data_IF_051713215319
#
_entry.id   IF_051713215319
#
_cell.length_a   1.000
_cell.length_b   1.000
_cell.length_c   1.000
_cell.angle_alpha   90.00
_cell.angle_beta   90.00
_cell.angle_gamma   90.00
#
_symmetry.space_group_name_H-M   'P 1'
#
loop_
_entity.id
_entity.type
_entity.pdbx_description
1 polymer ?
#
# COMPACT_ATOMS: atom_id res chain seq x y z
N UNK A 1 -9.08 -3.52 51.48
CA UNK A 1 -7.81 -2.78 50.00
C UNK A 1 -8.16 -3.21 48.80
N UNK A 2 -9.40 -2.78 48.18
CA UNK A 2 -9.68 -2.89 46.50
C UNK A 2 -9.88 -1.52 45.88
N UNK A 3 -9.57 -0.63 46.12
CA UNK A 3 -9.80 1.08 45.58
C UNK A 3 -8.71 1.80 45.02
N UNK A 4 -7.88 1.08 44.44
CA UNK A 4 -6.51 1.56 43.79
C UNK A 4 -6.17 1.00 42.41
N UNK A 5 -6.82 0.61 41.88
CA UNK A 5 -6.61 0.23 40.44
C UNK A 5 -7.32 0.99 38.88
N UNK A 6 -8.32 2.29 39.61
CA UNK A 6 -8.86 2.68 38.18
C UNK A 6 -8.03 4.01 38.00
N UNK A 7 -7.04 3.95 37.98
CA UNK A 7 -6.27 5.63 37.91
C UNK A 7 -5.10 5.37 36.95
N UNK A 8 -5.20 4.39 36.13
CA UNK A 8 -3.63 3.97 35.35
C UNK A 8 -4.19 3.47 34.00
N UNK A 9 -4.93 4.28 33.53
CA UNK A 9 -5.81 3.73 32.18
C UNK A 9 -6.29 4.80 31.29
N UNK A 10 -5.60 6.04 31.52
CA UNK A 10 -5.87 7.04 30.59
C UNK A 10 -4.36 6.61 30.01
N UNK A 11 -4.73 5.99 28.95
CA UNK A 11 -4.02 5.73 27.57
C UNK A 11 -4.09 7.32 26.96
N UNK A 12 -3.05 7.89 26.88
CA UNK A 12 -3.07 9.35 26.03
C UNK A 12 -3.33 8.83 24.87
N UNK A 13 -4.36 8.79 24.25
CA UNK A 13 -4.57 9.13 22.71
C UNK A 13 -4.37 10.07 22.05
N UNK A 14 -2.61 9.88 21.93
CA UNK A 14 -2.86 11.33 20.96
C UNK A 14 -3.70 11.20 19.44
N UNK A 15 -4.47 11.88 19.60
CA UNK A 15 -5.62 11.87 18.41
C UNK A 15 -4.17 12.68 18.03
N UNK A 16 -3.50 12.58 16.54
CA UNK A 16 -3.10 12.85 15.57
C UNK A 16 -3.87 13.36 14.93
N UNK A 17 -3.80 14.62 14.34
CA UNK A 17 -4.65 15.91 13.93
C UNK A 17 -4.98 15.21 12.77
N UNK A 18 -5.81 14.05 12.36
CA UNK A 18 -5.81 13.76 11.44
C UNK A 18 -6.53 15.27 10.51
N UNK A 19 -6.07 15.10 9.08
CA UNK A 19 -6.26 15.97 7.95
C UNK A 19 -7.45 16.12 7.53
N UNK A 20 -8.28 16.88 7.55
CA UNK A 20 -9.46 17.17 7.25
C UNK A 20 -10.49 16.06 6.33
N UNK A 21 -9.68 16.27 5.52
CA UNK A 21 -9.81 14.89 4.38
C UNK A 21 -8.54 13.61 4.40
N UNK A 22 -8.75 12.88 4.71
CA UNK A 22 -7.45 11.32 4.54
C UNK A 22 -7.69 10.58 3.46
N UNK A 23 -6.99 9.55 3.17
CA UNK A 23 -7.14 8.65 2.23
C UNK A 23 -8.24 8.48 1.82
N UNK A 24 -8.81 7.29 2.22
CA UNK A 24 -9.58 7.10 2.10
C UNK A 24 -11.29 7.74 1.66
N UNK A 25 -11.59 8.93 2.61
CA UNK A 25 -11.82 10.04 1.72
C UNK A 25 -11.71 10.42 0.58
N UNK A 26 -10.45 10.46 0.20
CA UNK A 26 -10.81 10.93 -1.46
C UNK A 26 -10.43 9.42 -2.08
N UNK A 27 -10.58 8.60 -1.55
CA UNK A 27 -10.83 7.65 -2.54
C UNK A 27 -12.23 7.32 -2.97
N UNK A 28 -13.04 7.60 -1.93
CA UNK A 28 -14.65 7.61 -1.76
C UNK A 28 -15.41 9.01 -2.63
N UNK A 29 -14.32 9.70 -3.01
CA UNK A 29 -14.62 11.42 -3.52
C UNK A 29 -13.75 11.47 -4.87
N UNK A 30 -13.99 11.09 -6.03
CA UNK A 30 -13.07 11.33 -6.94
C UNK A 30 -13.26 12.66 -7.38
N UNK A 31 -14.11 13.11 -7.71
CA UNK A 31 -14.13 14.47 -8.27
C UNK A 31 -13.69 16.00 -6.83
N UNK A 32 -13.98 15.49 -5.68
CA UNK A 32 -13.24 16.27 -4.74
C UNK A 32 -11.44 16.14 -4.71
N UNK A 33 -11.21 14.80 -5.14
CA UNK A 33 -9.56 14.61 -4.79
C UNK A 33 -9.20 15.68 -6.60
N UNK A 34 -9.69 15.08 -7.39
CA UNK A 34 -9.34 15.82 -8.87
C UNK A 34 -9.42 17.66 -8.66
N UNK A 35 -10.15 18.08 -7.83
CA UNK A 35 -10.09 19.60 -7.50
C UNK A 35 -9.30 20.22 -6.60
N UNK A 36 -8.83 19.12 -5.11
CA UNK A 36 -8.06 19.44 -5.03
C UNK A 36 -6.36 18.99 -5.25
N UNK A 37 -6.43 18.43 -6.35
CA UNK A 37 -4.62 17.99 -6.78
C UNK A 37 -5.04 19.30 -8.04
N UNK A 38 -5.60 19.64 -8.31
CA UNK A 38 -5.44 21.03 -8.91
C UNK A 38 -5.29 22.29 -7.98
N UNK A 39 -5.77 22.36 -7.29
CA UNK A 39 -5.30 23.57 -6.15
C UNK A 39 -4.57 23.33 -6.07
N UNK A 40 -3.97 22.04 -5.33
CA UNK A 40 -2.36 21.85 -5.10
C UNK A 40 -1.09 21.85 -5.75
N UNK A 41 -1.22 22.10 -7.13
CA UNK A 41 -0.66 22.02 -8.32
C UNK A 41 -0.48 23.69 -8.48
N UNK A 42 -1.58 24.61 -8.45
CA UNK A 42 -1.61 25.66 -8.98
C UNK A 42 -1.55 26.99 -7.56
N UNK A 43 -1.43 26.25 -6.32
CA UNK A 43 -0.46 26.74 -5.13
C UNK A 43 0.43 26.08 -4.50
N UNK A 44 1.90 26.41 -4.44
CA UNK A 44 2.90 25.76 -4.24
C UNK A 44 3.09 25.99 -2.59
N UNK A 45 2.49 27.26 -2.12
CA UNK A 45 2.06 27.20 -0.32
C UNK A 45 1.45 26.07 0.12
N UNK A 46 0.39 25.28 -0.83
CA UNK A 46 -0.46 24.90 -0.19
C UNK A 46 0.62 22.94 -0.64
N UNK A 47 1.26 22.75 -1.28
CA UNK A 47 2.31 21.73 -1.27
C UNK A 47 2.60 21.51 -0.08
N UNK A 48 2.90 21.77 0.85
CA UNK A 48 3.31 21.09 2.29
C UNK A 48 1.70 20.84 3.17
N UNK A 49 0.49 21.23 2.50
CA UNK A 49 -0.51 20.72 3.44
C UNK A 49 -0.97 19.24 3.50
N UNK A 50 -1.11 18.76 4.70
CA UNK A 50 -1.48 17.16 4.54
C UNK A 50 -2.61 16.35 3.71
N UNK A 51 -3.52 17.96 3.81
CA UNK A 51 -4.57 17.18 2.84
C UNK A 51 -4.17 17.42 1.06
N UNK A 52 -3.10 17.53 0.62
CA UNK A 52 -2.33 17.34 -0.64
C UNK A 52 -1.52 16.47 -0.85
N UNK A 53 -1.42 16.23 0.25
CA UNK A 53 -0.24 14.78 0.32
C UNK A 53 -1.35 13.52 0.72
N UNK A 54 -2.23 13.42 0.84
CA UNK A 54 -3.57 12.89 1.10
C UNK A 54 -4.04 12.41 -0.08
N UNK A 55 -4.38 13.83 -0.75
CA UNK A 55 -5.11 13.78 -1.82
C UNK A 55 -3.93 12.86 -2.95
N UNK A 56 -2.83 13.39 -3.43
CA UNK A 56 -1.87 12.51 -4.26
C UNK A 56 -1.55 11.16 -3.64
N UNK A 57 -1.42 10.35 -2.88
CA UNK A 57 -1.86 9.52 -2.51
C UNK A 57 -2.64 8.82 -2.74
N UNK A 58 -3.94 9.45 -2.66
CA UNK A 58 -5.22 8.75 -2.74
C UNK A 58 -5.33 8.55 -4.61
N UNK A 59 -4.59 9.55 -5.36
CA UNK A 59 -4.38 9.49 -7.12
C UNK A 59 -3.49 8.30 -7.25
N UNK A 60 -2.36 8.09 -6.36
CA UNK A 60 -1.51 7.32 -6.51
C UNK A 60 -1.83 5.60 -6.53
N UNK A 61 -2.75 5.52 -5.60
CA UNK A 61 -3.42 4.18 -5.27
C UNK A 61 -4.12 4.20 -6.36
N UNK A 62 -4.97 5.19 -6.99
CA UNK A 62 -5.77 4.88 -7.82
C UNK A 62 -5.48 4.49 -9.41
N UNK A 63 -4.56 5.07 -9.91
CA UNK A 63 -3.07 4.78 -10.75
C UNK A 63 -2.95 3.01 -10.77
N UNK A 64 -2.52 3.08 -9.62
CA UNK A 64 -1.73 1.84 -9.29
C UNK A 64 -2.61 0.52 -9.17
N UNK A 65 -3.88 0.56 -9.02
CA UNK A 65 -4.97 -0.06 -9.14
C UNK A 65 -5.19 -0.53 -10.45
N UNK A 66 -5.28 0.42 -11.41
CA UNK A 66 -5.59 0.48 -12.88
C UNK A 66 -4.33 0.10 -13.71
N UNK A 67 -2.90 -0.25 -13.15
CA UNK A 67 -1.74 -0.47 -13.92
C UNK A 67 -1.54 -1.87 -13.65
N UNK A 68 -1.74 -1.96 -12.05
CA UNK A 68 -1.45 -3.42 -11.50
C UNK A 68 -2.40 -4.49 -12.56
N UNK A 69 -1.32 -5.44 -12.57
CA UNK A 69 -1.64 -6.54 -13.94
C UNK A 69 -2.77 -7.33 -12.98
N UNK A 70 -4.10 -7.13 -13.23
CA UNK A 70 -5.29 -7.94 -12.77
C UNK A 70 -4.79 -9.51 -13.12
N UNK A 71 -4.38 -10.13 -14.12
CA UNK A 71 -3.90 -11.43 -14.49
C UNK A 71 -2.40 -11.79 -14.33
N UNK A 72 -1.51 -12.80 -14.73
CA UNK A 72 -0.73 -13.10 -15.22
C UNK A 72 -0.22 -12.30 -16.51
N UNK A 73 0.91 -11.96 -16.72
CA UNK A 73 1.40 -11.16 -17.63
C UNK A 73 1.30 -12.00 -19.06
N UNK A 74 0.69 -12.02 -20.10
CA UNK A 74 0.85 -12.95 -21.06
C UNK A 74 1.84 -13.10 -21.48
N UNK A 75 2.11 -14.32 -21.63
CA UNK A 75 3.42 -14.91 -22.35
C UNK A 75 5.04 -14.71 -21.17
N UNK A 76 4.64 -13.92 -19.80
CA UNK A 76 5.83 -13.83 -18.80
C UNK A 76 5.53 -15.32 -18.41
N UNK A 77 6.63 -16.20 -18.46
CA UNK A 77 7.21 -17.56 -17.84
C UNK A 77 8.59 -16.80 -16.80
N UNK A 78 8.07 -16.84 -15.50
CA UNK A 78 9.17 -16.72 -15.05
C UNK A 78 10.13 -17.76 -14.60
N UNK A 79 10.36 -18.94 -14.88
CA UNK A 79 11.04 -19.53 -15.29
C UNK A 79 12.63 -19.21 -16.14
N UNK A 80 11.64 -18.23 -17.34
CA UNK A 80 12.72 -17.71 -18.45
C UNK A 80 13.29 -16.41 -18.28
N UNK A 81 13.08 -15.72 -16.79
CA UNK A 81 13.91 -14.81 -16.76
C UNK A 81 15.29 -15.13 -15.97
N UNK A 82 16.24 -14.24 -16.22
CA UNK A 82 17.46 -14.96 -15.07
C UNK A 82 17.44 -14.59 -13.74
N UNK A 83 16.65 -13.58 -13.63
CA UNK A 83 16.69 -12.68 -12.51
C UNK A 83 15.51 -13.42 -11.55
N UNK A 84 14.47 -14.27 -12.03
CA UNK A 84 13.66 -14.80 -10.75
C UNK A 84 14.16 -16.55 -10.85
N UNK A 85 15.03 -16.87 -11.54
CA UNK A 85 15.27 -18.33 -11.89
C UNK A 85 16.02 -18.59 -10.83
N UNK A 86 17.01 -17.78 -10.26
CA UNK A 86 17.55 -17.85 -8.89
C UNK A 86 16.66 -18.14 -7.68
N UNK A 87 16.01 -16.97 -7.67
CA UNK A 87 14.67 -17.24 -6.46
C UNK A 87 13.76 -18.16 -6.58
N UNK A 88 13.43 -18.73 -7.63
CA UNK A 88 12.83 -19.58 -7.78
C UNK A 88 13.56 -20.90 -7.28
N UNK A 89 14.95 -21.84 -7.74
CA UNK A 89 15.74 -22.24 -7.73
C UNK A 89 16.02 -22.49 -5.89
N UNK A 90 16.24 -21.26 -5.20
CA UNK A 90 16.21 -20.90 -4.01
C UNK A 90 15.21 -21.42 -2.92
N UNK A 91 14.06 -21.06 -3.73
CA UNK A 91 12.53 -21.50 -3.10
C UNK A 91 12.40 -23.17 -3.09
N UNK A 92 12.96 -23.84 -4.20
CA UNK A 92 12.96 -25.71 -4.62
C UNK A 92 13.04 -26.22 -3.42
N UNK A 93 14.26 -25.44 -2.85
CA UNK A 93 15.36 -26.14 -1.71
C UNK A 93 15.05 -26.08 -0.71
N UNK A 94 13.58 -25.29 -0.47
CA UNK A 94 13.32 -25.01 1.00
C UNK A 94 12.06 -26.33 0.88
N UNK A 95 11.68 -26.68 2.17
CA UNK A 95 10.36 -27.47 2.60
C UNK A 95 9.49 -27.26 1.92
N UNK A 96 8.43 -27.92 1.35
CA UNK A 96 7.01 -27.09 0.69
C UNK A 96 6.32 -25.96 1.31
N UNK A 97 5.93 -25.91 2.74
CA UNK A 97 5.54 -25.11 3.39
C UNK A 97 6.67 -23.90 3.65
N UNK A 98 7.51 -23.96 3.11
CA UNK A 98 8.51 -22.41 3.06
C UNK A 98 8.94 -22.04 1.39
N UNK A 99 8.37 -22.47 0.38
CA UNK A 99 8.36 -21.69 -0.92
C UNK A 99 7.83 -21.07 -1.28
N UNK A 100 7.39 -20.43 -0.70
CA UNK A 100 6.10 -19.17 -0.57
C UNK A 100 5.64 -18.99 -2.22
N UNK A 101 5.18 -17.79 -3.06
CA UNK A 101 4.39 -17.89 -4.51
C UNK A 101 5.30 -18.45 -5.31
N UNK A 102 6.95 -19.04 -5.03
CA UNK A 102 7.85 -19.70 -5.97
C UNK A 102 7.64 -21.27 -6.27
N UNK A 103 6.87 -21.75 -4.90
CA UNK A 103 6.75 -23.37 -5.20
C UNK A 103 5.90 -23.79 -6.20
N UNK A 104 5.14 -23.16 -6.41
CA UNK A 104 4.44 -23.34 -8.00
C UNK A 104 5.27 -23.59 -9.32
N UNK A 105 6.71 -23.58 -8.85
CA UNK A 105 7.57 -23.19 -10.27
C UNK A 105 8.22 -24.54 -10.61
N UNK A 106 8.23 -25.09 -9.23
CA UNK A 106 9.61 -25.78 -8.93
C UNK A 106 9.56 -27.78 -9.63
N UNK A 107 8.13 -27.45 -10.71
CA UNK A 107 7.81 -29.07 -11.00
C UNK A 107 8.57 -28.39 -12.39
N UNK A 108 8.79 -26.97 -12.98
CA UNK A 108 9.17 -26.60 -14.49
C UNK A 108 11.20 -26.23 -14.33
N UNK A 109 11.67 -26.37 -13.20
CA UNK A 109 12.91 -26.21 -13.31
C UNK A 109 14.26 -27.46 -12.99
#
# INVERSE_FOLDING_TARGET
MRRLALAMLLLTSTAAMAAEHDIPWFQAHPAERGAWLRKCRDDMRLGQDPVCGNAQKAEDRERARKIAPSSPIPGFDPTESPLMRGAIQDACKKPESQRGMFGQYCGRI
#
